data_IF_676814827942
#
_entry.id   IF_676814827942
#
_cell.length_a   1.000
_cell.length_b   1.000
_cell.length_c   1.000
_cell.angle_alpha   90.00
_cell.angle_beta   90.00
_cell.angle_gamma   90.00
#
_symmetry.space_group_name_H-M   'P 1'
#
loop_
_entity.id
_entity.type
_entity.pdbx_description
1 polymer ?
#
# COMPACT_ATOMS: atom_id res chain seq x y z
N UNK A 1 14.80 -27.85 -20.39
CA UNK A 1 14.35 -26.81 -19.84
C UNK A 1 15.24 -25.83 -19.93
N UNK A 2 15.04 -24.98 -20.47
CA UNK A 2 16.06 -23.24 -20.91
C UNK A 2 15.51 -22.20 -20.03
N UNK A 3 16.14 -21.50 -19.14
CA UNK A 3 15.85 -20.33 -18.09
C UNK A 3 15.44 -19.39 -18.56
N UNK A 4 14.48 -18.94 -17.97
CA UNK A 4 13.78 -17.76 -18.26
C UNK A 4 14.44 -16.41 -17.73
N UNK A 5 14.34 -15.26 -18.05
CA UNK A 5 14.72 -13.90 -17.44
C UNK A 5 13.42 -13.55 -16.89
N UNK A 6 13.92 -13.35 -15.65
CA UNK A 6 12.40 -12.87 -14.69
C UNK A 6 12.53 -11.28 -14.46
N UNK A 7 11.71 -10.52 -15.12
CA UNK A 7 12.01 -9.17 -14.63
C UNK A 7 11.03 -9.03 -13.38
N UNK A 8 11.28 -8.79 -12.41
CA UNK A 8 10.68 -8.36 -10.57
C UNK A 8 10.44 -6.80 -10.88
N UNK A 9 9.34 -6.32 -10.75
CA UNK A 9 9.08 -4.70 -11.06
C UNK A 9 9.48 -4.53 -9.07
N UNK A 10 10.22 -4.66 -8.69
CA UNK A 10 11.27 -4.73 -7.54
C UNK A 10 10.34 -3.23 -6.80
N UNK A 11 9.24 -2.60 -5.99
CA UNK A 11 9.44 -1.18 -5.38
C UNK A 11 10.01 -1.58 -4.07
N UNK A 12 11.67 -1.36 -4.31
CA UNK A 12 12.53 -1.81 -2.81
C UNK A 12 12.44 -0.33 -2.10
N UNK A 13 11.64 -0.79 -1.31
CA UNK A 13 11.31 -0.11 -0.04
C UNK A 13 12.18 -1.13 1.01
N UNK A 14 13.82 -0.92 1.23
CA UNK A 14 14.33 -1.49 2.14
C UNK A 14 13.60 -1.13 3.87
N UNK A 15 12.26 -1.80 4.77
CA UNK A 15 11.94 -1.98 5.85
C UNK A 15 13.28 -2.90 6.51
N UNK A 16 14.41 -1.81 7.40
CA UNK A 16 14.67 -2.67 8.84
C UNK A 16 13.98 -2.07 9.49
N UNK A 17 13.32 -3.56 10.54
CA UNK A 17 12.84 -3.11 11.47
C UNK A 17 13.76 -2.47 12.49
N UNK A 18 14.32 -1.02 12.50
CA UNK A 18 15.00 -0.49 14.02
C UNK A 18 13.74 0.61 14.53
N UNK A 19 13.65 1.03 15.24
CA UNK A 19 12.99 2.00 16.28
C UNK A 19 12.95 3.28 15.60
N UNK A 20 11.53 3.18 15.10
CA UNK A 20 10.72 4.22 13.83
C UNK A 20 10.77 5.65 14.73
N UNK A 21 11.57 6.10 15.94
CA UNK A 21 11.18 6.60 17.10
C UNK A 21 12.49 8.41 16.22
N UNK A 22 13.02 8.45 15.21
CA UNK A 22 14.45 9.15 14.80
C UNK A 22 14.27 9.05 13.18
N UNK A 23 13.46 8.60 12.50
CA UNK A 23 13.11 8.71 10.85
C UNK A 23 11.96 9.36 10.86
N UNK A 24 11.70 11.04 10.89
CA UNK A 24 10.54 11.83 10.09
C UNK A 24 11.54 11.78 8.55
N UNK A 25 11.32 10.60 7.89
CA UNK A 25 12.14 11.12 6.57
C UNK A 25 11.45 12.69 5.90
N UNK A 26 12.00 13.37 5.35
CA UNK A 26 12.11 14.85 4.72
C UNK A 26 12.01 14.24 3.21
N UNK A 27 10.68 13.74 3.25
CA UNK A 27 9.87 13.57 1.97
C UNK A 27 8.97 14.06 1.26
N UNK A 28 8.40 14.87 2.43
CA UNK A 28 7.36 15.50 1.87
C UNK A 28 7.75 16.52 0.60
N UNK A 29 7.56 16.36 -0.83
CA UNK A 29 7.60 17.38 -1.25
C UNK A 29 7.31 18.70 -0.89
N UNK A 30 7.76 19.86 -0.98
CA UNK A 30 7.36 21.14 -0.81
C UNK A 30 6.27 21.34 -1.30
N UNK A 31 4.80 20.92 -0.94
CA UNK A 31 3.57 20.95 -1.18
C UNK A 31 3.58 22.65 -0.58
N UNK A 32 3.06 23.34 -1.38
CA UNK A 32 2.77 24.86 -0.94
C UNK A 32 2.57 24.93 0.36
N UNK A 33 3.32 25.39 0.97
CA UNK A 33 3.18 25.46 2.91
C UNK A 33 1.87 25.85 3.37
N UNK A 34 0.98 27.09 2.64
CA UNK A 34 -0.22 27.96 2.61
C UNK A 34 -1.32 27.15 2.43
N UNK A 35 -1.32 26.10 1.96
CA UNK A 35 -2.42 25.03 1.36
C UNK A 35 -1.78 23.57 0.91
N UNK A 36 -1.97 23.16 2.19
CA UNK A 36 -1.41 21.33 2.47
C UNK A 36 -2.39 20.59 1.54
N UNK A 37 -3.51 20.70 1.65
CA UNK A 37 -4.76 20.23 1.26
C UNK A 37 -4.58 20.09 0.10
N UNK A 38 -5.08 21.25 -0.46
CA UNK A 38 -5.25 21.81 -2.14
C UNK A 38 -3.90 21.14 -2.96
N UNK A 39 -2.97 20.97 -2.63
CA UNK A 39 -1.48 20.70 -2.80
C UNK A 39 -1.80 19.14 -3.21
N UNK A 40 -1.84 18.38 -1.86
CA UNK A 40 -2.27 16.99 -2.13
C UNK A 40 -2.99 16.86 -3.10
N UNK A 41 -4.42 17.43 -3.16
CA UNK A 41 -5.60 16.72 -3.90
C UNK A 41 -5.19 17.02 -5.52
N UNK A 42 -4.46 17.82 -5.69
CA UNK A 42 -3.72 18.30 -7.15
C UNK A 42 -2.87 17.49 -7.84
N UNK A 43 -2.26 16.57 -6.66
CA UNK A 43 -0.86 15.49 -6.75
C UNK A 43 -1.67 14.58 -7.26
N UNK A 44 -2.97 14.15 -7.04
CA UNK A 44 -3.73 13.28 -7.32
C UNK A 44 -4.40 12.98 -8.49
N UNK A 45 -4.49 14.26 -9.59
CA UNK A 45 -4.62 14.11 -10.49
C UNK A 45 -5.86 13.70 -10.75
N UNK A 46 -6.88 13.70 -10.04
CA UNK A 46 -8.60 13.20 -10.16
C UNK A 46 -9.53 13.82 -11.09
N UNK A 47 -10.28 13.31 -11.41
CA UNK A 47 -11.41 14.03 -11.87
C UNK A 47 -11.98 15.02 -10.57
N UNK A 48 -12.74 16.32 -11.16
CA UNK A 48 -13.06 17.78 -10.89
C UNK A 48 -13.95 17.06 -9.52
N UNK A 49 -14.91 16.14 -9.83
CA UNK A 49 -16.10 15.81 -8.61
C UNK A 49 -15.37 14.86 -7.85
N UNK A 50 -14.59 13.98 -7.54
CA UNK A 50 -13.60 13.52 -7.03
C UNK A 50 -12.34 14.49 -6.29
N UNK A 51 -12.23 15.34 -6.64
CA UNK A 51 -11.41 16.09 -5.88
C UNK A 51 -12.05 16.88 -4.70
N UNK A 52 -13.48 17.40 -5.15
CA UNK A 52 -13.96 18.53 -4.25
C UNK A 52 -14.74 17.28 -2.83
N UNK A 53 -15.36 15.60 -3.36
CA UNK A 53 -15.18 14.85 -2.17
C UNK A 53 -14.10 14.52 -1.48
N UNK A 54 -12.84 14.81 -1.80
CA UNK A 54 -11.92 14.34 -1.13
C UNK A 54 -11.37 15.45 -0.13
N UNK A 55 -11.19 17.13 -0.97
CA UNK A 55 -11.25 18.00 -0.22
C UNK A 55 -12.20 18.47 0.62
N UNK A 56 -13.07 17.96 0.60
CA UNK A 56 -14.32 18.07 1.69
C UNK A 56 -14.29 17.56 2.89
N UNK A 57 -13.87 16.33 2.51
CA UNK A 57 -13.83 14.97 3.35
C UNK A 57 -12.21 15.72 4.48
N UNK A 58 -11.39 16.43 4.01
CA UNK A 58 -10.49 16.31 4.76
C UNK A 58 -9.73 17.62 5.44
N UNK A 59 -10.81 18.88 4.94
CA UNK A 59 -10.76 20.52 5.69
C UNK A 59 -11.62 20.02 6.62
N UNK A 60 -12.50 18.99 6.95
CA UNK A 60 -13.59 18.57 8.48
C UNK A 60 -12.91 18.09 9.38
N UNK A 61 -11.23 17.27 9.06
CA UNK A 61 -10.87 16.82 10.12
C UNK A 61 -10.06 17.86 10.97
N UNK A 62 -10.49 17.70 11.91
CA UNK A 62 -9.55 18.60 13.47
C UNK A 62 -8.01 18.20 13.61
N UNK A 63 -7.93 16.47 13.66
CA UNK A 63 -7.25 16.01 13.97
C UNK A 63 -5.70 16.15 12.84
N UNK A 64 -6.20 15.84 11.60
CA UNK A 64 -5.74 16.46 10.37
C UNK A 64 -4.97 17.92 10.20
N UNK A 65 -5.93 18.96 10.50
CA UNK A 65 -5.76 20.30 10.59
C UNK A 65 -4.52 20.38 12.27
N UNK A 66 -4.60 19.42 12.90
CA UNK A 66 -3.77 19.87 14.63
C UNK A 66 -1.87 18.82 14.11
N UNK A 67 -2.47 17.94 12.76
CA UNK A 67 -1.04 17.35 12.20
C UNK A 67 -0.10 18.12 11.55
N UNK A 68 -1.21 18.87 10.28
CA UNK A 68 -0.51 19.71 9.14
C UNK A 68 -0.11 20.65 10.37
N UNK A 69 -0.56 21.14 11.24
CA UNK A 69 0.06 22.24 11.74
C UNK A 69 1.07 22.10 13.02
N UNK A 70 1.04 21.01 12.76
CA UNK A 70 2.60 20.67 13.97
C UNK A 70 2.17 20.55 15.25
N UNK A 71 1.12 20.60 15.44
CA UNK A 71 0.28 20.41 16.93
C UNK A 71 0.07 19.05 17.69
N UNK A 72 -0.13 19.06 18.57
CA UNK A 72 -0.42 17.31 19.29
C UNK A 72 -2.00 16.94 18.28
N UNK A 73 -1.28 15.60 17.83
CA UNK A 73 -2.52 15.02 16.88
C UNK A 73 -2.66 13.16 17.27
N UNK A 74 -3.59 12.60 17.75
CA UNK A 74 -4.02 10.92 17.32
C UNK A 74 -3.11 10.64 16.24
N UNK A 75 -2.59 9.46 16.51
CA UNK A 75 -1.93 8.88 15.17
C UNK A 75 -3.26 7.90 14.73
N UNK A 76 -3.79 7.36 15.39
CA UNK A 76 -5.06 6.14 15.25
C UNK A 76 -6.25 6.87 14.57
N UNK A 77 -6.58 8.22 15.15
CA UNK A 77 -7.55 9.40 13.53
C UNK A 77 -6.76 9.41 13.15
N UNK A 78 -5.79 9.60 12.55
CA UNK A 78 -4.64 10.09 11.38
C UNK A 78 -5.11 9.05 10.45
N UNK A 79 -4.61 7.53 10.60
CA UNK A 79 -4.81 6.59 10.38
C UNK A 79 -6.06 6.15 9.61
N UNK A 80 -6.80 6.24 10.44
CA UNK A 80 -8.36 5.97 9.87
C UNK A 80 -8.34 6.94 8.99
N UNK A 81 -8.29 8.72 8.98
CA UNK A 81 -8.27 9.31 8.34
C UNK A 81 -7.91 8.97 6.39
N UNK A 82 -6.82 8.27 6.67
CA UNK A 82 -5.86 8.03 5.77
C UNK A 82 -6.78 6.89 4.73
N UNK A 83 -7.51 6.22 5.66
CA UNK A 83 -7.97 4.89 5.46
C UNK A 83 -9.42 5.37 4.64
N UNK A 84 -10.01 5.88 5.12
CA UNK A 84 -11.39 6.58 4.29
C UNK A 84 -11.15 7.56 3.46
N UNK A 85 -9.75 8.27 3.19
CA UNK A 85 -9.19 9.00 1.79
C UNK A 85 -9.22 7.84 0.86
N UNK A 86 -8.22 6.58 1.13
CA UNK A 86 -8.05 5.67 0.39
C UNK A 86 -9.47 5.02 0.08
N UNK A 87 -10.88 4.57 0.48
CA UNK A 87 -11.87 4.75 0.34
C UNK A 87 -12.49 4.87 -0.68
N UNK A 88 -12.37 6.14 -0.47
CA UNK A 88 -12.82 7.83 -1.29
C UNK A 88 -12.66 7.22 -3.15
N UNK A 89 -11.23 7.50 -2.46
CA UNK A 89 -10.47 7.33 -3.57
C UNK A 89 -10.43 5.52 -5.01
N UNK A 90 -10.14 4.64 -3.92
CA UNK A 90 -9.89 3.27 -4.55
C UNK A 90 -11.28 2.88 -4.70
N UNK A 91 -12.59 2.57 -3.92
CA UNK A 91 -13.39 2.39 -4.09
C UNK A 91 -13.52 1.63 -1.87
N UNK A 92 -14.45 1.10 -1.91
CA UNK A 92 -14.88 0.60 -1.02
C UNK A 92 -14.41 -1.69 -0.65
N UNK A 93 -14.49 -1.49 -2.07
CA UNK A 93 -13.67 -3.34 -2.55
C UNK A 93 -12.56 -3.22 -2.27
N UNK A 94 -11.83 -1.99 -2.02
CA UNK A 94 -10.25 -1.84 -2.62
C UNK A 94 -9.59 -1.61 -0.76
N UNK A 95 -10.37 -1.21 0.09
CA UNK A 95 -9.61 -0.96 1.56
C UNK A 95 -10.94 -1.62 2.26
N UNK A 96 -10.21 -2.33 3.59
CA UNK A 96 -10.50 -2.93 4.46
C UNK A 96 -10.20 -2.45 5.85
N UNK A 97 -11.57 -2.03 6.15
CA UNK A 97 -11.07 -0.56 7.62
C UNK A 97 -11.26 -0.72 8.76
N UNK A 98 -10.97 -0.16 9.99
CA UNK A 98 -10.70 -1.05 11.17
C UNK A 98 -12.62 -1.26 11.63
N UNK A 99 -12.37 -2.68 12.19
CA UNK A 99 -11.95 -3.42 12.47
C UNK A 99 -11.55 -4.34 11.04
N UNK A 100 -10.29 -4.63 10.63
CA UNK A 100 -9.82 -5.13 9.32
C UNK A 100 -10.47 -6.51 10.02
N UNK A 101 -10.84 -7.43 8.75
CA UNK A 101 -11.34 -8.70 8.46
C UNK A 101 -10.24 -9.67 9.19
N UNK A 102 -10.59 -10.77 10.13
CA UNK A 102 -9.36 -11.14 10.70
C UNK A 102 -8.65 -12.44 9.40
N UNK A 103 -9.58 -12.68 8.32
CA UNK A 103 -9.02 -13.29 7.09
C UNK A 103 -8.63 -12.97 6.40
N UNK A 104 -8.00 -11.67 6.06
CA UNK A 104 -7.05 -10.37 5.89
C UNK A 104 -5.46 -10.50 6.70
N UNK A 105 -6.01 -10.71 8.32
CA UNK A 105 -4.64 -10.76 9.02
C UNK A 105 -4.21 -11.89 8.85
N UNK A 106 -4.88 -12.86 8.69
CA UNK A 106 -4.46 -14.99 8.83
C UNK A 106 -4.10 -15.09 7.16
N UNK A 107 -4.07 -13.82 6.33
CA UNK A 107 -3.16 -14.60 4.99
C UNK A 107 -1.71 -14.28 4.91
N UNK A 108 -0.93 -13.76 6.48
CA UNK A 108 0.43 -14.49 6.51
C UNK A 108 0.82 -15.60 6.74
N UNK A 109 1.39 -16.44 5.66
CA UNK A 109 1.45 -17.76 6.57
C UNK A 109 2.07 -18.02 7.54
N UNK A 110 2.62 -17.17 8.33
CA UNK A 110 3.22 -17.26 9.97
C UNK A 110 2.50 -16.53 10.58
N UNK A 111 1.46 -17.54 11.72
CA UNK A 111 1.15 -16.64 12.73
C UNK A 111 1.84 -15.84 13.49
N UNK A 112 3.09 -16.11 13.59
CA UNK A 112 3.52 -14.54 14.39
C UNK A 112 3.86 -13.53 13.73
N UNK A 113 3.19 -12.99 12.40
CA UNK A 113 2.92 -12.25 11.78
C UNK A 113 1.71 -11.50 11.59
N UNK A 114 0.78 -12.27 12.16
CA UNK A 114 -0.82 -11.79 12.48
C UNK A 114 -0.69 -10.54 13.76
N UNK A 115 -0.73 -9.44 12.58
CA UNK A 115 -1.12 -8.48 13.31
C UNK A 115 -1.81 -7.44 12.47
N UNK A 116 -2.51 -6.90 13.45
CA UNK A 116 -3.84 -5.92 12.78
C UNK A 116 -3.71 -4.55 13.27
N UNK A 117 -3.64 -3.83 11.40
CA UNK A 117 -3.40 -2.66 11.14
C UNK A 117 -4.97 -1.77 10.76
N UNK A 118 -4.99 -0.61 10.78
CA UNK A 118 -6.36 0.24 11.30
C UNK A 118 -7.15 0.15 9.69
N UNK A 119 -6.48 -0.17 8.30
CA UNK A 119 -7.20 -0.81 7.54
C UNK A 119 -5.89 -1.40 6.79
N UNK A 120 -6.85 -1.95 5.49
CA UNK A 120 -5.49 -3.04 4.55
C UNK A 120 -6.25 -2.59 2.99
N UNK A 121 -5.69 -2.39 2.39
CA UNK A 121 -5.60 -1.53 1.08
C UNK A 121 -5.10 -2.62 -0.09
N UNK A 122 -6.27 -2.62 -1.07
CA UNK A 122 -5.65 -3.88 -2.32
C UNK A 122 -6.10 -3.33 -3.34
N UNK A 123 -4.77 -2.76 -3.88
CA UNK A 123 -4.53 -2.29 -5.41
C UNK A 123 -4.92 -3.27 -6.24
N UNK A 124 -5.78 -2.94 -6.99
CA UNK A 124 -5.74 -3.72 -8.67
C UNK A 124 -4.71 -2.85 -9.91
N UNK A 125 -4.12 -1.92 -10.05
CA UNK A 125 -3.40 -1.10 -10.52
C UNK A 125 -2.25 -0.93 -10.18
N UNK A 126 -1.19 -0.20 -10.89
CA UNK A 126 -0.03 0.76 -10.43
C UNK A 126 -0.48 2.07 -10.26
N UNK A 127 -1.48 2.57 -10.89
CA UNK A 127 -2.28 3.56 -10.35
C UNK A 127 -2.63 3.26 -9.23
N UNK A 128 -3.15 2.73 -8.41
CA UNK A 128 -3.90 2.86 -7.15
C UNK A 128 -2.57 2.51 -5.92
N UNK A 129 -2.01 1.81 -6.52
CA UNK A 129 -0.57 1.65 -5.98
C UNK A 129 -0.12 3.48 -5.61
N UNK A 130 0.60 4.39 -6.86
CA UNK A 130 0.52 5.59 -6.90
C UNK A 130 -0.08 6.39 -5.69
N UNK A 131 -1.38 5.90 -5.69
CA UNK A 131 -2.43 6.79 -4.89
C UNK A 131 -2.40 6.74 -3.59
N UNK A 132 -2.02 5.36 -3.11
CA UNK A 132 -1.84 4.90 -1.91
C UNK A 132 -0.61 5.46 -1.15
N UNK A 133 0.80 5.29 -2.01
CA UNK A 133 1.90 6.06 -1.25
C UNK A 133 1.83 7.60 -1.57
N UNK A 134 1.46 8.55 -2.34
CA UNK A 134 1.13 9.54 -2.21
C UNK A 134 0.02 10.02 -1.01
N UNK A 135 -1.01 9.12 -1.00
CA UNK A 135 -1.69 9.57 0.64
C UNK A 135 -1.05 8.88 1.63
N UNK A 136 -0.29 7.90 1.67
CA UNK A 136 0.35 8.09 3.24
C UNK A 136 1.35 8.57 3.54
N UNK A 137 2.00 9.00 2.53
CA UNK A 137 2.97 10.31 2.81
C UNK A 137 2.28 11.88 2.66
N UNK A 138 1.04 11.99 2.30
CA UNK A 138 0.49 13.06 2.97
C UNK A 138 0.02 13.16 4.65
N UNK A 139 -0.14 12.27 4.68
CA UNK A 139 -0.69 12.02 6.51
C UNK A 139 0.76 11.42 7.03
N UNK A 140 1.77 11.29 6.58
CA UNK A 140 2.60 10.58 7.23
C UNK A 140 2.42 9.07 8.22
N UNK A 141 1.49 8.66 7.49
CA UNK A 141 1.06 7.37 8.01
C UNK A 141 1.72 6.15 8.11
N UNK A 142 2.42 5.60 9.39
CA UNK A 142 2.94 4.11 8.85
C UNK A 142 2.59 2.97 8.11
N UNK A 143 3.49 2.27 7.36
CA UNK A 143 2.53 1.23 6.18
C UNK A 143 3.50 0.43 6.38
N UNK A 144 3.31 -0.82 5.90
CA UNK A 144 3.65 -2.22 5.87
C UNK A 144 3.17 -2.56 3.97
N UNK A 145 4.05 -3.04 3.44
CA UNK A 145 3.69 -4.12 2.15
C UNK A 145 3.71 -5.52 2.50
N UNK A 146 2.41 -6.11 1.90
CA UNK A 146 2.78 -7.66 2.00
C UNK A 146 2.40 -8.11 0.23
N UNK A 147 3.17 -8.49 0.00
CA UNK A 147 3.64 -9.23 -1.06
C UNK A 147 2.29 -10.76 -0.88
N UNK A 148 3.38 -11.85 -1.27
CA UNK A 148 2.68 -13.42 -0.78
C UNK A 148 2.78 -13.32 0.81
N UNK A 149 2.99 -12.87 1.10
CA UNK A 149 2.20 -13.02 2.58
C UNK A 149 3.57 -13.82 3.54
N UNK A 150 4.85 -14.31 3.26
CA UNK A 150 5.81 -15.29 3.65
C UNK A 150 6.94 -14.78 4.59
N UNK A 151 6.92 -13.54 5.16
CA UNK A 151 7.63 -13.07 5.69
C UNK A 151 7.38 -13.71 7.61
N UNK A 152 8.17 -14.55 8.29
CA UNK A 152 7.85 -14.82 9.15
C UNK A 152 7.77 -13.83 10.74
N UNK A 153 8.38 -12.81 10.09
CA UNK A 153 9.08 -11.87 11.08
C UNK A 153 7.99 -10.85 11.81
N UNK A 154 7.15 -10.40 12.71
CA UNK A 154 6.51 -9.22 13.02
C UNK A 154 7.08 -8.17 12.88
N UNK A 155 6.05 -7.72 12.01
CA UNK A 155 6.52 -6.21 11.62
C UNK A 155 7.30 -5.96 10.35
N UNK A 156 7.54 -6.54 9.72
CA UNK A 156 8.38 -6.98 8.09
C UNK A 156 7.40 -6.16 7.38
N UNK A 157 5.91 -7.14 7.17
CA UNK A 157 5.10 -7.46 6.05
C UNK A 157 3.42 -7.62 6.81
N UNK A 158 4.01 -7.04 8.28
CA UNK A 158 2.50 -6.82 9.04
C UNK A 158 2.59 -5.71 9.27
N UNK A 159 1.75 -4.76 10.37
CA UNK A 159 1.84 -4.08 11.24
C UNK A 159 0.75 -3.99 12.60
N UNK A 160 0.94 -4.38 13.82
CA UNK A 160 0.39 -3.58 14.78
C UNK A 160 0.42 -2.36 15.29
N UNK A 161 -1.12 -1.99 15.40
CA UNK A 161 -1.68 -0.38 15.51
C UNK A 161 -1.85 0.51 14.51
N UNK A 162 -1.28 2.02 14.96
CA UNK A 162 -1.64 3.05 14.13
C UNK A 162 -1.53 2.85 12.49
N UNK A 163 -1.83 2.67 11.27
CA UNK A 163 -1.31 2.63 10.31
C UNK A 163 -2.24 1.61 8.94
N UNK A 164 -1.19 1.24 7.92
CA UNK A 164 -1.78 0.75 6.67
C UNK A 164 -1.14 -0.61 6.13
N UNK A 165 -1.81 -1.73 6.01
CA UNK A 165 -1.32 -2.44 5.11
C UNK A 165 -1.69 -2.32 3.59
N UNK A 166 -0.56 -2.39 2.57
CA UNK A 166 -1.30 -2.13 1.21
C UNK A 166 -0.62 -3.74 1.03
N UNK A 167 -1.37 -4.48 0.78
CA UNK A 167 -1.60 -5.91 0.24
C UNK A 167 -1.53 -5.90 -1.02
N UNK A 168 -0.92 -6.20 -2.06
CA UNK A 168 -0.32 -6.41 -3.22
C UNK A 168 -1.04 -7.41 -3.59
N UNK A 169 -1.56 -8.33 -3.11
CA UNK A 169 -2.34 -9.82 -3.55
C UNK A 169 -3.64 -9.81 -4.87
N UNK A 170 -3.41 -8.94 -5.00
CA UNK A 170 -4.36 -8.63 -6.32
C UNK A 170 -3.48 -8.62 -7.35
N UNK A 171 -2.32 -7.77 -7.40
CA UNK A 171 -1.49 -7.44 -8.49
C UNK A 171 -1.10 -9.06 -8.80
N UNK A 172 -1.72 -10.04 -9.47
CA UNK A 172 -1.50 -11.21 -9.39
C UNK A 172 -0.35 -11.76 -10.79
N UNK A 173 -0.80 -10.95 -12.24
CA UNK A 173 -0.65 -11.28 -13.00
C UNK A 173 0.70 -11.78 -13.58
N UNK A 174 0.75 -12.98 -14.19
CA UNK A 174 1.29 -13.51 -14.71
C UNK A 174 1.39 -13.52 -16.45
N UNK A 175 2.68 -13.20 -17.28
CA UNK A 175 2.76 -13.15 -18.63
C UNK A 175 3.92 -13.11 -19.25
N UNK A 176 3.86 -14.50 -20.01
CA UNK A 176 5.04 -15.08 -20.78
C UNK A 176 4.84 -14.03 -22.04
N UNK A 177 6.31 -14.03 -22.32
CA UNK A 177 7.04 -13.17 -23.63
C UNK A 177 6.48 -14.38 -25.14
N UNK A 178 6.05 -13.60 -25.72
CA UNK A 178 6.20 -14.84 -27.56
C UNK A 178 6.90 -15.89 -27.37
N UNK A 179 8.14 -15.52 -27.09
CA UNK A 179 9.32 -16.38 -27.40
C UNK A 179 9.25 -16.87 -26.64
N UNK A 180 8.65 -16.91 -25.43
CA UNK A 180 9.05 -17.94 -24.33
C UNK A 180 10.55 -17.42 -23.77
N UNK A 181 11.09 -16.94 -23.74
CA UNK A 181 12.34 -16.26 -23.11
C UNK A 181 12.01 -15.47 -21.79
N UNK A 182 10.83 -14.58 -21.66
CA UNK A 182 10.92 -13.89 -20.58
C UNK A 182 9.25 -13.82 -19.99
N UNK A 183 9.46 -14.18 -18.85
CA UNK A 183 8.36 -13.70 -17.86
C UNK A 183 7.79 -12.14 -16.82
N UNK A 184 7.18 -11.89 -17.47
CA UNK A 184 6.57 -10.51 -16.22
C UNK A 184 5.83 -10.74 -15.57
N UNK A 185 6.20 -10.66 -13.81
CA UNK A 185 5.45 -11.06 -12.58
C UNK A 185 5.33 -10.12 -12.40
N UNK A 186 3.54 -9.57 -11.39
CA UNK A 186 3.17 -8.51 -10.66
C UNK A 186 3.49 -9.24 -9.13
N UNK A 187 3.88 -8.25 -8.26
CA UNK A 187 4.29 -8.86 -6.95
C UNK A 187 3.68 -9.24 -6.30
N UNK A 188 1.94 -9.24 -6.73
CA UNK A 188 1.58 -10.98 -6.00
C UNK A 188 1.40 -11.78 -6.23
N UNK A 189 1.91 -12.04 -7.18
CA UNK A 189 2.31 -13.74 -8.04
C UNK A 189 2.63 -14.69 -7.00
N UNK A 190 2.07 -15.74 -6.51
CA UNK A 190 2.45 -16.45 -5.69
C UNK A 190 2.85 -17.87 -6.86
N UNK A 191 4.30 -18.16 -6.16
CA UNK A 191 5.36 -19.49 -6.81
C UNK A 191 4.48 -20.44 -7.25
N UNK A 192 3.19 -21.21 -6.49
CA UNK A 192 2.36 -21.82 -7.70
C UNK A 192 1.65 -22.05 -8.59
N UNK A 193 1.13 -20.31 -8.63
CA UNK A 193 0.35 -20.30 -9.96
C UNK A 193 1.51 -19.79 -10.85
N UNK A 194 2.93 -19.57 -10.40
CA UNK A 194 4.01 -19.01 -11.77
C UNK A 194 3.69 -20.14 -12.23
N UNK A 195 4.10 -21.60 -11.25
CA UNK A 195 4.54 -22.72 -12.21
C UNK A 195 3.34 -23.50 -13.12
N UNK A 196 2.64 -23.47 -12.46
CA UNK A 196 1.20 -23.64 -13.07
C UNK A 196 1.21 -23.23 -14.34
N UNK A 197 1.33 -21.62 -14.25
CA UNK A 197 1.16 -20.79 -15.63
C UNK A 197 1.77 -21.27 -16.35
N UNK A 198 3.25 -21.83 -16.48
CA UNK A 198 4.59 -22.01 -17.42
C UNK A 198 4.90 -23.32 -17.43
N UNK A 199 4.14 -24.18 -16.70
CA UNK A 199 4.15 -25.84 -17.12
C UNK A 199 3.35 -25.93 -18.41
N UNK A 200 2.41 -25.56 -19.02
CA UNK A 200 2.14 -25.77 -20.32
C UNK A 200 3.23 -25.39 -21.41
N UNK A 201 3.97 -24.53 -21.01
CA UNK A 201 5.02 -24.01 -22.28
C UNK A 201 5.99 -24.82 -22.10
N UNK A 202 6.79 -25.62 -21.04
CA UNK A 202 7.87 -26.66 -20.33
C UNK A 202 9.06 -25.20 -20.74
N UNK A 203 8.85 -24.50 -19.84
CA UNK A 203 9.55 -23.47 -19.19
C UNK A 203 9.19 -23.08 -17.88
N UNK A 204 10.82 -22.83 -17.16
CA UNK A 204 10.76 -22.31 -15.73
C UNK A 204 11.29 -21.43 -15.88
N UNK A 205 11.35 -20.45 -13.92
CA UNK A 205 11.82 -19.33 -13.63
C UNK A 205 13.21 -20.17 -13.18
#
# INVERSE_FOLDING_TARGET
MAPLSVICLVLAGASQAASFSRFAPSLAPRLNANKPIDAFVDSLRLQKEQVQVVHDYLVKDSNLDAYLGHRSYDSTQLAATACGTLEILLGKDSVDTSPVNETVVQESWSQTAWLSPNCASFPDSKEDVSLIIKTVQFFGTQFMVRSGGHSPNPGFSSLAGPGLLIDLQRLNRISLSRDGKTVALEPGARWGAVYSTLDPYNVSV
#
